data_IF_222946493592
#
_entry.id   IF_222946493592
#
_cell.length_a   1.000
_cell.length_b   1.000
_cell.length_c   1.000
_cell.angle_alpha   90.00
_cell.angle_beta   90.00
_cell.angle_gamma   90.00
#
_symmetry.space_group_name_H-M   'P 1'
#
loop_
_entity.id
_entity.type
_entity.pdbx_description
1 polymer ?
#
# COMPACT_ATOMS: atom_id res chain seq x y z
N UNK A 1 -5.09 -6.69 -0.12
CA UNK A 1 -4.78 -6.63 -1.40
C UNK A 1 -4.19 -5.48 -2.19
N UNK A 2 -4.99 -4.82 -2.18
CA UNK A 2 -5.63 -3.06 -2.72
C UNK A 2 -3.97 -2.40 -2.72
N UNK A 3 -3.54 -1.95 -1.43
CA UNK A 3 -2.86 -1.33 -1.23
C UNK A 3 -1.19 -2.26 -1.71
N UNK A 4 -0.64 -2.86 -1.82
CA UNK A 4 -0.06 -3.49 -2.77
C UNK A 4 0.00 -3.32 -4.22
N UNK A 5 -0.91 -3.78 -4.90
CA UNK A 5 -1.88 -3.64 -5.96
C UNK A 5 -1.15 -1.94 -6.70
N UNK A 6 -1.55 -0.82 -5.90
CA UNK A 6 -1.52 0.60 -5.85
C UNK A 6 0.17 0.27 -5.90
N UNK A 7 1.05 -0.17 -4.93
CA UNK A 7 2.64 0.07 -4.61
C UNK A 7 3.01 -0.46 -6.03
N UNK A 8 2.80 -1.64 -6.46
CA UNK A 8 3.30 -2.53 -7.85
C UNK A 8 2.80 -1.82 -9.01
N UNK A 9 2.25 -1.25 -9.18
CA UNK A 9 1.27 -0.77 -10.40
C UNK A 9 2.14 0.45 -10.73
N UNK A 10 2.18 1.49 -9.41
CA UNK A 10 3.13 2.71 -9.98
C UNK A 10 4.86 2.36 -10.71
N UNK A 11 5.51 1.41 -9.68
CA UNK A 11 6.52 1.08 -10.26
C UNK A 11 6.79 0.26 -11.46
N UNK A 12 5.71 -0.67 -11.59
CA UNK A 12 5.46 -0.91 -13.05
C UNK A 12 5.17 0.17 -14.28
N UNK A 13 4.45 1.28 -14.27
CA UNK A 13 3.97 2.05 -15.16
C UNK A 13 5.76 2.69 -15.63
N UNK A 14 6.49 2.94 -13.91
CA UNK A 14 8.00 3.86 -14.01
C UNK A 14 8.48 3.11 -15.13
N UNK A 15 8.26 1.21 -15.09
CA UNK A 15 9.18 0.68 -15.91
C UNK A 15 8.81 0.76 -17.29
N UNK A 16 7.80 0.53 -17.26
CA UNK A 16 7.47 0.39 -19.59
C UNK A 16 7.31 1.87 -19.85
N UNK A 17 7.75 3.02 -19.10
CA UNK A 17 8.06 4.14 -19.11
C UNK A 17 9.66 4.64 -19.29
N UNK A 18 10.43 3.24 -19.29
CA UNK A 18 12.10 3.29 -19.44
C UNK A 18 12.84 3.80 -18.13
N UNK A 19 12.28 4.18 -17.05
CA UNK A 19 13.02 4.25 -15.76
C UNK A 19 13.09 3.14 -15.16
N UNK A 20 13.82 3.12 -13.74
CA UNK A 20 14.06 1.73 -12.59
C UNK A 20 12.61 1.98 -12.32
N UNK A 21 12.58 0.91 -11.14
CA UNK A 21 11.36 0.61 -10.40
C UNK A 21 11.34 1.87 -9.65
N UNK A 22 10.01 2.73 -9.31
CA UNK A 22 9.81 3.71 -8.42
C UNK A 22 10.48 4.61 -8.84
N UNK A 23 10.91 4.55 -10.25
CA UNK A 23 11.53 6.17 -10.75
C UNK A 23 10.32 7.17 -11.12
N UNK A 24 10.71 7.75 -9.68
CA UNK A 24 9.16 8.39 -10.12
C UNK A 24 9.20 9.91 -10.98
N UNK A 25 10.02 10.25 -11.52
CA UNK A 25 10.50 11.48 -13.16
C UNK A 25 9.91 10.23 -14.55
N UNK A 26 9.93 9.33 -14.25
CA UNK A 26 9.29 8.19 -15.48
C UNK A 26 8.12 8.43 -15.08
N UNK A 27 6.70 9.01 -14.53
CA UNK A 27 5.39 8.70 -13.98
C UNK A 27 4.70 9.52 -14.81
N UNK A 28 5.28 10.95 -14.85
CA UNK A 28 4.38 11.93 -15.57
C UNK A 28 5.69 12.79 -16.56
N UNK A 29 5.15 12.76 -18.04
CA UNK A 29 5.71 13.13 -19.05
C UNK A 29 6.05 14.54 -19.09
N UNK A 30 7.18 15.57 -18.11
CA UNK A 30 7.40 16.13 -17.59
C UNK A 30 8.50 17.19 -18.31
N UNK A 31 8.71 18.56 -18.57
CA UNK A 31 10.07 18.84 -18.82
C UNK A 31 11.02 18.90 -17.69
N UNK A 32 12.00 19.56 -17.72
CA UNK A 32 13.44 19.42 -17.06
C UNK A 32 13.49 20.05 -15.92
N UNK A 33 12.43 21.00 -15.75
CA UNK A 33 12.27 21.98 -14.70
C UNK A 33 10.63 20.77 -13.73
N UNK A 34 10.21 19.82 -14.16
CA UNK A 34 9.05 19.54 -13.58
C UNK A 34 9.29 18.34 -12.70
N UNK A 35 8.81 18.27 -11.82
CA UNK A 35 8.99 17.61 -10.04
C UNK A 35 7.63 16.85 -9.84
N UNK A 36 6.46 16.59 -11.05
CA UNK A 36 5.26 16.71 -10.94
C UNK A 36 4.98 14.76 -10.69
N UNK A 37 5.69 13.90 -11.27
CA UNK A 37 6.21 12.90 -11.22
C UNK A 37 6.58 12.42 -9.66
N UNK A 38 7.39 13.34 -9.20
CA UNK A 38 7.84 12.89 -7.64
C UNK A 38 6.59 13.30 -6.59
N UNK A 39 6.19 13.93 -6.97
CA UNK A 39 4.91 14.88 -5.95
C UNK A 39 3.85 13.21 -6.09
N UNK A 40 3.58 13.55 -7.44
CA UNK A 40 2.28 12.02 -7.37
C UNK A 40 2.58 10.79 -6.81
N UNK A 41 4.38 10.52 -7.26
CA UNK A 41 4.20 8.84 -7.03
C UNK A 41 4.47 8.82 -5.24
N UNK A 42 5.25 10.01 -4.58
CA UNK A 42 4.88 9.60 -3.50
C UNK A 42 3.72 8.95 -3.15
N UNK A 43 2.62 10.42 -2.96
CA UNK A 43 1.54 10.31 -2.39
C UNK A 43 0.64 8.94 -2.59
N UNK A 44 1.10 8.63 -4.32
CA UNK A 44 0.24 7.41 -4.63
C UNK A 44 0.87 6.02 -3.89
N UNK A 45 2.16 6.21 -2.97
CA UNK A 45 2.68 4.90 -2.79
C UNK A 45 2.43 5.01 -1.41
N UNK A 46 1.90 6.43 -0.48
CA UNK A 46 2.19 6.80 0.78
C UNK A 46 0.90 6.12 1.08
N UNK A 47 -0.33 6.19 0.00
CA UNK A 47 -1.81 5.88 0.24
C UNK A 47 -1.60 4.53 -0.08
N UNK A 48 -1.06 3.60 -0.87
CA UNK A 48 -1.09 1.85 -1.04
C UNK A 48 -0.39 1.44 0.31
N UNK A 49 0.51 2.19 0.66
CA UNK A 49 1.26 1.56 2.39
C UNK A 49 0.02 1.54 3.18
N UNK A 50 -0.84 3.17 2.92
CA UNK A 50 -2.05 3.11 3.98
C UNK A 50 -2.66 2.34 3.80
N UNK A 51 -3.50 1.78 2.97
CA UNK A 51 -4.16 0.63 2.94
C UNK A 51 -3.83 -0.61 3.50
N UNK A 52 -2.80 -0.73 2.55
CA UNK A 52 -1.80 -2.27 3.82
C UNK A 52 -1.37 -2.34 4.53
N UNK A 53 -1.32 -1.45 5.50
CA UNK A 53 -0.96 -1.37 7.31
C UNK A 53 -2.44 -1.44 7.56
N UNK A 54 -3.53 -0.47 7.39
CA UNK A 54 -4.72 -0.13 7.79
C UNK A 54 -5.64 -1.27 7.59
N UNK A 55 -5.51 -2.38 6.41
CA UNK A 55 -6.21 -3.48 6.30
C UNK A 55 -5.41 -4.76 7.27
N UNK A 56 -4.24 -4.67 7.33
CA UNK A 56 -3.53 -6.02 8.10
C UNK A 56 -3.75 -5.46 9.68
N UNK A 57 -4.00 -4.25 10.34
CA UNK A 57 -4.07 -4.25 11.52
C UNK A 57 -5.41 -4.35 12.15
N UNK A 58 -6.85 -3.74 10.80
CA UNK A 58 -8.13 -4.59 10.76
C UNK A 58 -8.30 -5.75 10.78
N UNK A 59 -7.55 -6.85 9.89
CA UNK A 59 -7.43 -7.97 10.30
C UNK A 59 -7.07 -8.98 11.82
N UNK A 60 -6.02 -8.50 11.70
CA UNK A 60 -5.67 -8.85 12.69
C UNK A 60 -6.18 -8.62 14.46
N UNK A 61 -7.01 -6.89 14.45
CA UNK A 61 -8.14 -6.94 15.23
C UNK A 61 -8.85 -7.86 15.32
N UNK A 62 -9.47 -8.48 14.33
CA UNK A 62 -10.66 -9.30 14.45
C UNK A 62 -10.37 -10.73 14.32
N UNK A 63 -9.38 -10.88 13.75
CA UNK A 63 -8.78 -12.36 14.54
C UNK A 63 -8.44 -12.53 16.27
N UNK A 64 -8.18 -11.55 16.76
CA UNK A 64 -8.64 -11.66 17.69
C UNK A 64 -9.40 -11.30 18.85
N UNK A 65 -10.29 -10.15 18.36
CA UNK A 65 -11.33 -9.60 19.11
C UNK A 65 -12.57 -10.15 19.33
N UNK A 66 -12.53 -11.53 18.23
CA UNK A 66 -13.34 -12.41 17.97
C UNK A 66 -13.80 -13.71 18.75
N UNK A 67 -12.65 -14.00 19.22
CA UNK A 67 -12.43 -15.32 20.01
C UNK A 67 -12.83 -15.24 21.65
N UNK A 68 -14.15 -15.99 21.22
CA UNK A 68 -14.85 -16.13 22.68
C UNK A 68 -14.24 -16.87 23.57
N UNK A 69 -14.12 -16.43 24.84
CA UNK A 69 -13.20 -17.44 26.00
C UNK A 69 -13.50 -18.70 25.63
N UNK A 70 -12.90 -19.93 25.55
CA UNK A 70 -13.32 -21.72 25.88
C UNK A 70 -13.94 -21.38 27.44
N UNK A 71 -15.31 -21.54 27.78
CA UNK A 71 -15.96 -21.95 28.79
C UNK A 71 -15.25 -23.23 28.98
N UNK A 72 -14.54 -23.09 29.94
CA UNK A 72 -13.86 -24.86 31.14
C UNK A 72 -15.73 -25.43 31.44
N UNK A 73 -15.60 -26.56 31.44
CA UNK A 73 -16.52 -27.72 31.96
C UNK A 73 -16.36 -27.59 33.76
N UNK A 74 -15.28 -26.93 33.82
CA UNK A 74 -15.07 -26.94 35.23
C UNK A 74 -15.59 -25.30 36.17
N UNK A 75 -16.14 -24.45 35.03
CA UNK A 75 -17.23 -23.85 35.31
C UNK A 75 -18.35 -23.16 35.62
N UNK A 76 -18.86 -24.41 36.23
CA UNK A 76 -20.19 -25.09 36.70
C UNK A 76 -20.79 -25.49 37.87
#
# INVERSE_FOLDING_TARGET
>A
AFGFFLYGSVGIVALLNGGLFLDYDFLVAEGPEGHWGQHIGIIIIELGVLFAVAGSMVTIFYAFAGRAPEIDDEDW
#
